data_IF_368773129990
#
_entry.id   IF_368773129990
#
_cell.length_a   1.000
_cell.length_b   1.000
_cell.length_c   1.000
_cell.angle_alpha   90.00
_cell.angle_beta   90.00
_cell.angle_gamma   90.00
#
_symmetry.space_group_name_H-M   'P 1'
#
loop_
_entity.id
_entity.type
_entity.pdbx_description
1 polymer ?
#
# COMPACT_ATOMS: atom_id res chain seq x y z
N UNK A 1 -19.74 -26.42 17.53
CA UNK A 1 -19.07 -26.28 18.87
C UNK A 1 -19.99 -25.03 19.72
N UNK A 2 -20.32 -23.94 18.95
CA UNK A 2 -21.30 -22.96 19.17
C UNK A 2 -22.80 -23.20 19.60
N UNK A 3 -23.45 -24.41 19.03
CA UNK A 3 -24.54 -23.97 19.20
C UNK A 3 -24.36 -24.99 20.87
N UNK A 4 -23.67 -25.65 21.46
CA UNK A 4 -23.54 -26.16 23.13
C UNK A 4 -23.36 -25.28 24.25
N UNK A 5 -22.80 -24.29 23.93
CA UNK A 5 -22.48 -22.87 24.03
C UNK A 5 -23.58 -22.13 24.29
N UNK A 6 -24.52 -22.04 23.42
CA UNK A 6 -25.77 -21.00 23.85
C UNK A 6 -26.75 -21.68 24.44
N UNK A 7 -26.57 -23.19 24.54
CA UNK A 7 -27.84 -24.31 25.62
C UNK A 7 -27.13 -24.21 26.79
N UNK A 8 -25.55 -24.06 26.68
CA UNK A 8 -25.98 -23.73 28.72
C UNK A 8 -25.43 -22.52 29.34
N UNK A 9 -25.66 -21.39 28.11
CA UNK A 9 -25.66 -20.70 28.99
C UNK A 9 -27.23 -20.21 29.42
N UNK A 10 -28.12 -21.00 29.03
CA UNK A 10 -29.72 -20.61 28.96
C UNK A 10 -30.07 -21.41 30.36
N UNK A 11 -29.37 -23.09 30.43
CA UNK A 11 -29.53 -23.91 31.35
C UNK A 11 -28.77 -23.52 32.67
N UNK A 12 -27.91 -22.37 32.88
CA UNK A 12 -27.23 -21.70 34.31
C UNK A 12 -28.18 -20.36 34.89
N UNK A 13 -29.28 -19.88 34.17
CA UNK A 13 -30.01 -18.46 34.22
C UNK A 13 -31.23 -19.18 35.07
N UNK A 14 -31.55 -20.57 34.61
CA UNK A 14 -32.93 -21.18 35.40
C UNK A 14 -32.41 -21.64 36.67
N UNK A 15 -31.24 -22.44 36.59
CA UNK A 15 -30.84 -22.90 38.00
C UNK A 15 -30.16 -22.29 39.57
N UNK A 16 -31.11 -20.67 39.25
CA UNK A 16 -30.19 -19.92 40.28
C UNK A 16 -31.96 -19.05 41.29
N UNK A 17 -32.55 -19.41 40.70
CA UNK A 17 -34.10 -18.89 41.04
C UNK A 17 -34.69 -20.03 41.53
N UNK A 18 -34.35 -21.22 42.11
CA UNK A 18 -34.92 -21.84 43.27
C UNK A 18 -34.72 -21.76 44.44
N UNK A 19 -34.69 -20.82 45.05
CA UNK A 19 -35.27 -21.15 46.56
C UNK A 19 -35.75 -19.56 47.20
N UNK A 20 -36.87 -19.74 47.08
CA UNK A 20 -37.92 -19.32 47.76
C UNK A 20 -40.18 -19.30 47.42
N UNK A 21 -40.38 -20.22 48.30
CA UNK A 21 -41.82 -20.30 48.32
C UNK A 21 -42.39 -20.18 47.29
N UNK A 22 -43.20 -21.36 47.23
CA UNK A 22 -44.72 -21.17 46.81
C UNK A 22 -45.72 -20.42 45.93
N UNK A 23 -45.17 -19.15 45.14
CA UNK A 23 -45.73 -18.66 44.00
C UNK A 23 -44.72 -18.69 43.01
N UNK A 24 -43.58 -18.84 43.20
CA UNK A 24 -42.50 -19.01 42.23
C UNK A 24 -42.83 -19.45 41.03
N UNK A 25 -43.26 -21.40 40.82
CA UNK A 25 -43.70 -22.36 40.62
C UNK A 25 -44.35 -21.73 39.02
N UNK A 26 -45.59 -20.98 39.16
CA UNK A 26 -46.43 -20.49 38.04
C UNK A 26 -45.69 -19.09 37.27
N UNK A 27 -44.88 -19.12 38.17
CA UNK A 27 -43.63 -17.76 37.43
C UNK A 27 -42.95 -18.42 36.24
N UNK A 28 -42.19 -19.58 36.75
CA UNK A 28 -40.89 -20.25 36.29
C UNK A 28 -41.75 -21.08 34.72
N UNK A 29 -42.78 -21.50 34.92
CA UNK A 29 -43.70 -22.28 33.93
C UNK A 29 -44.27 -20.45 32.85
N UNK A 30 -44.49 -19.92 33.49
CA UNK A 30 -44.32 -19.13 31.99
C UNK A 30 -43.66 -18.27 31.38
N UNK A 31 -41.95 -18.85 32.36
CA UNK A 31 -40.76 -18.14 31.89
C UNK A 31 -40.42 -19.34 31.11
N UNK A 32 -40.35 -20.22 30.81
CA UNK A 32 -39.94 -21.65 30.49
C UNK A 32 -40.64 -21.65 28.68
N UNK A 33 -41.99 -21.40 29.35
CA UNK A 33 -42.78 -21.44 28.30
C UNK A 33 -42.70 -20.27 27.17
N UNK A 34 -42.33 -18.98 27.57
CA UNK A 34 -41.36 -18.05 26.25
C UNK A 34 -40.36 -18.23 26.13
N UNK A 35 -39.02 -19.17 26.79
CA UNK A 35 -37.99 -19.18 26.62
C UNK A 35 -38.03 -20.31 25.58
N UNK A 36 -38.96 -21.37 25.69
CA UNK A 36 -39.27 -21.78 24.51
C UNK A 36 -39.42 -21.59 23.18
N UNK A 37 -40.48 -20.95 23.23
CA UNK A 37 -41.39 -20.16 22.23
C UNK A 37 -40.05 -19.13 21.47
N UNK A 38 -39.34 -18.48 22.25
CA UNK A 38 -37.99 -17.10 21.76
C UNK A 38 -37.21 -17.97 21.20
N UNK A 39 -36.86 -19.41 21.64
CA UNK A 39 -35.63 -20.19 21.02
C UNK A 39 -36.26 -21.34 19.60
N UNK A 40 -37.67 -21.24 19.40
CA UNK A 40 -38.13 -22.01 18.48
C UNK A 40 -38.34 -21.25 17.55
N UNK A 41 -38.76 -19.53 17.56
CA UNK A 41 -38.68 -18.23 16.40
C UNK A 41 -37.24 -17.73 16.26
N UNK A 42 -36.42 -18.38 17.39
CA UNK A 42 -35.07 -17.73 16.51
C UNK A 42 -34.41 -19.39 15.76
N UNK A 43 -34.30 -20.77 16.17
CA UNK A 43 -34.42 -21.91 15.01
C UNK A 43 -35.31 -21.26 13.35
N UNK A 44 -36.49 -21.17 13.90
CA UNK A 44 -36.92 -20.54 12.27
C UNK A 44 -36.91 -19.90 11.48
N UNK A 45 -36.02 -18.96 12.21
CA UNK A 45 -35.20 -17.72 11.30
C UNK A 45 -34.07 -17.85 11.27
N UNK A 46 -33.33 -19.46 11.68
CA UNK A 46 -31.49 -19.40 11.76
C UNK A 46 -31.59 -20.45 10.51
N UNK A 47 -32.84 -21.45 10.27
CA UNK A 47 -33.03 -22.15 8.75
C UNK A 47 -33.72 -21.43 8.25
N UNK A 48 -34.38 -20.38 8.17
CA UNK A 48 -34.70 -19.41 6.90
C UNK A 48 -33.35 -18.45 6.55
N UNK A 49 -32.70 -18.67 7.52
CA UNK A 49 -31.31 -17.63 7.08
C UNK A 49 -30.53 -18.36 6.64
N UNK A 50 -30.54 -19.66 6.75
CA UNK A 50 -29.61 -20.99 6.25
C UNK A 50 -30.43 -21.74 4.97
N UNK A 51 -31.31 -21.59 4.71
CA UNK A 51 -32.30 -21.92 3.91
C UNK A 51 -32.35 -20.61 2.40
N UNK A 52 -31.97 -19.90 3.05
CA UNK A 52 -32.12 -18.45 2.06
C UNK A 52 -30.43 -17.94 1.38
N UNK A 53 -29.58 -17.93 2.05
CA UNK A 53 -28.01 -18.67 2.06
C UNK A 53 -27.91 -19.75 1.02
N UNK A 54 -28.25 -19.70 -1.06
CA UNK A 54 -27.82 -20.39 -1.94
C UNK A 54 -26.66 -21.02 -1.25
N UNK A 55 -25.65 -21.80 -1.59
CA UNK A 55 -24.20 -22.15 -1.81
C UNK A 55 -23.80 -21.46 -2.44
N UNK A 56 -23.36 -20.18 -2.22
CA UNK A 56 -22.45 -19.41 -3.09
C UNK A 56 -21.92 -20.11 -3.84
N UNK A 57 -21.94 -19.84 -5.25
CA UNK A 57 -21.24 -20.95 -6.47
C UNK A 57 -19.77 -20.78 -6.10
N UNK A 58 -19.14 -21.80 -5.67
CA UNK A 58 -17.84 -21.69 -5.90
C UNK A 58 -17.54 -20.63 -7.10
N UNK A 59 -16.59 -19.63 -6.49
CA UNK A 59 -16.35 -19.03 -7.73
C UNK A 59 -14.74 -19.73 -8.53
N UNK A 60 -15.18 -19.71 -9.60
CA UNK A 60 -13.94 -20.10 -10.55
C UNK A 60 -12.89 -19.18 -10.45
N UNK A 61 -12.60 -17.87 -9.75
CA UNK A 61 -11.48 -17.10 -9.41
C UNK A 61 -10.86 -17.42 -8.30
N UNK A 62 -9.79 -17.77 -8.70
CA UNK A 62 -8.22 -18.29 -8.23
C UNK A 62 -7.08 -17.03 -8.48
N UNK A 63 -6.99 -16.33 -7.24
CA UNK A 63 -6.13 -15.77 -7.23
C UNK A 63 -4.51 -15.88 -6.98
N UNK A 64 -3.41 -16.04 -7.71
CA UNK A 64 -1.82 -15.61 -7.51
C UNK A 64 -1.66 -14.42 -7.23
N UNK A 65 -0.51 -13.94 -6.62
CA UNK A 65 0.74 -13.14 -6.61
C UNK A 65 2.08 -13.79 -7.03
N UNK A 66 2.88 -13.30 -7.42
CA UNK A 66 4.32 -13.44 -7.77
C UNK A 66 4.57 -12.66 -7.33
N UNK A 67 5.73 -12.15 -6.74
CA UNK A 67 6.85 -11.15 -5.53
C UNK A 67 7.58 -10.88 -6.66
N UNK A 68 8.52 -9.85 -6.66
CA UNK A 68 9.36 -8.88 -7.65
C UNK A 68 10.87 -9.26 -6.70
N UNK A 69 11.81 -8.19 -7.32
CA UNK A 69 12.78 -8.19 -5.96
C UNK A 69 12.46 -8.57 -4.74
N UNK A 70 11.29 -7.80 -3.53
CA UNK A 70 11.29 -7.82 -2.82
C UNK A 70 11.05 -9.44 -2.01
N UNK A 71 10.29 -9.17 -0.88
CA UNK A 71 9.38 -10.23 -0.26
C UNK A 71 8.09 -9.63 0.28
N UNK A 72 7.04 -10.85 0.96
CA UNK A 72 6.37 -10.59 1.41
C UNK A 72 6.45 -9.45 2.65
N UNK A 73 7.23 -9.61 2.90
CA UNK A 73 7.72 -8.87 4.49
C UNK A 73 8.22 -7.78 4.04
N UNK A 74 8.51 -7.26 3.16
CA UNK A 74 9.26 -5.86 3.16
C UNK A 74 8.62 -4.44 3.62
N UNK A 75 7.53 -4.69 4.49
CA UNK A 75 6.87 -3.10 5.22
C UNK A 75 6.11 -2.31 4.16
N UNK A 76 6.32 -2.70 2.20
CA UNK A 76 6.18 -1.62 2.13
C UNK A 76 5.22 -2.56 0.48
N UNK A 77 6.01 -2.61 -0.54
CA UNK A 77 5.50 -2.81 -2.12
C UNK A 77 4.73 -3.97 -2.28
N UNK A 78 5.72 -5.20 -2.10
CA UNK A 78 5.52 -6.64 -2.00
C UNK A 78 4.46 -7.18 -1.00
N UNK A 79 4.70 -6.68 0.10
CA UNK A 79 3.82 -7.02 1.90
C UNK A 79 2.36 -6.17 1.25
N UNK A 80 2.41 -5.10 1.15
CA UNK A 80 1.18 -4.33 1.07
C UNK A 80 -0.09 -4.91 -0.19
N UNK A 81 0.45 -5.34 -1.33
CA UNK A 81 0.14 -6.28 -2.59
C UNK A 81 -0.72 -7.68 -2.10
N UNK A 82 0.66 -7.90 -1.62
CA UNK A 82 0.13 -9.45 -0.97
C UNK A 82 -0.95 -9.80 0.16
N UNK A 83 -0.72 -8.89 1.27
CA UNK A 83 -1.98 -8.84 2.36
C UNK A 83 -3.26 -7.92 1.61
N UNK A 84 -3.04 -7.35 0.57
CA UNK A 84 -4.10 -6.47 -0.06
C UNK A 84 -5.04 -7.57 -0.81
N UNK A 85 -4.57 -8.73 -1.61
CA UNK A 85 -4.97 -10.22 -2.06
C UNK A 85 -5.40 -11.11 -1.37
N UNK A 86 -5.00 -11.07 -0.21
CA UNK A 86 -4.90 -12.20 0.63
C UNK A 86 -6.34 -11.59 1.55
N UNK A 87 -6.52 -10.41 1.72
CA UNK A 87 -7.72 -10.28 2.38
C UNK A 87 -9.03 -10.15 1.44
N UNK A 88 -8.59 -9.56 0.38
CA UNK A 88 -9.54 -9.66 -0.30
C UNK A 88 -10.39 -10.99 -0.80
N UNK A 89 -9.24 -11.81 -1.31
CA UNK A 89 -9.96 -13.58 -0.90
C UNK A 89 -10.60 -14.02 0.41
N UNK A 90 -9.86 -13.71 1.29
CA UNK A 90 -10.49 -14.05 2.42
C UNK A 90 -12.07 -13.54 2.93
N UNK A 91 -12.39 -12.19 2.50
CA UNK A 91 -13.09 -11.79 2.30
C UNK A 91 -14.46 -12.48 1.13
N UNK A 92 -13.83 -12.59 0.31
CA UNK A 92 -15.33 -13.12 -0.76
C UNK A 92 -14.80 -14.56 -0.95
N UNK A 93 -14.27 -15.02 0.07
CA UNK A 93 -14.04 -17.06 -0.11
C UNK A 93 -13.50 -17.98 -0.95
N UNK A 94 -12.62 -16.97 -1.45
CA UNK A 94 -11.92 -17.46 -3.30
C UNK A 94 -10.28 -17.96 -2.47
N UNK A 95 -9.65 -18.57 -3.39
CA UNK A 95 -8.68 -19.31 -3.33
C UNK A 95 -7.39 -18.50 -3.87
N UNK A 96 -6.63 -18.43 -2.77
CA UNK A 96 -5.49 -17.15 -2.61
C UNK A 96 -3.93 -18.28 -2.42
N UNK A 97 -2.81 -17.86 -3.42
CA UNK A 97 -1.62 -18.35 -3.51
C UNK A 97 -0.93 -17.29 -3.88
N UNK A 98 1.03 -17.21 -3.32
CA UNK A 98 1.57 -16.46 -3.71
C UNK A 98 2.82 -17.18 -4.14
N UNK A 99 3.91 -16.52 -4.98
CA UNK A 99 4.62 -17.52 -5.21
C UNK A 99 6.29 -16.26 -5.35
N UNK A 100 7.08 -17.05 -5.08
CA UNK A 100 8.58 -16.00 -5.11
C UNK A 100 9.18 -16.75 -6.51
N UNK A 101 9.94 -15.99 -7.23
CA UNK A 101 10.74 -16.64 -7.95
C UNK A 101 11.78 -16.97 -7.55
N UNK A 102 12.44 -17.70 -8.46
CA UNK A 102 14.08 -18.19 -7.84
C UNK A 102 15.27 -17.25 -7.97
N UNK A 103 15.18 -16.45 -8.97
CA UNK A 103 16.05 -15.30 -9.17
C UNK A 103 15.43 -13.81 -9.84
N UNK A 104 16.09 -12.99 -9.70
CA UNK A 104 15.32 -11.42 -10.24
C UNK A 104 15.85 -11.80 -12.10
N UNK A 105 15.42 -12.87 -12.68
CA UNK A 105 15.76 -13.20 -14.06
C UNK A 105 14.13 -13.24 -14.56
N UNK A 106 13.84 -12.35 -15.64
CA UNK A 106 12.74 -12.83 -16.54
C UNK A 106 12.22 -13.82 -17.05
N UNK A 107 13.02 -15.46 -17.00
CA UNK A 107 12.54 -16.63 -17.14
C UNK A 107 12.35 -17.15 -15.89
N UNK A 108 12.69 -17.17 -14.74
CA UNK A 108 12.39 -16.95 -13.47
C UNK A 108 11.05 -16.88 -13.02
N UNK A 109 10.73 -15.25 -13.14
CA UNK A 109 9.42 -14.88 -13.38
C UNK A 109 8.33 -15.74 -13.86
N UNK A 110 8.76 -16.05 -15.36
CA UNK A 110 8.16 -16.65 -16.38
C UNK A 110 7.90 -18.11 -15.75
N UNK A 111 8.89 -18.97 -14.89
CA UNK A 111 8.23 -19.89 -14.56
C UNK A 111 7.48 -19.84 -13.16
N UNK A 112 7.45 -18.71 -12.62
CA UNK A 112 6.29 -18.79 -11.39
C UNK A 112 4.97 -18.70 -11.69
N UNK A 113 5.06 -17.39 -13.25
CA UNK A 113 3.25 -17.18 -13.51
C UNK A 113 2.83 -18.62 -14.04
N UNK A 114 3.76 -19.32 -14.94
CA UNK A 114 4.00 -20.49 -15.56
C UNK A 114 2.98 -21.55 -14.53
N UNK A 115 3.82 -21.92 -13.38
CA UNK A 115 3.73 -22.91 -12.06
C UNK A 115 1.99 -22.47 -10.99
N UNK A 116 1.99 -21.09 -11.34
CA UNK A 116 0.61 -20.59 -10.80
C UNK A 116 -0.73 -21.13 -11.58
N UNK A 117 -0.61 -20.56 -12.58
CA UNK A 117 -1.05 -21.47 -13.66
C UNK A 117 -1.87 -22.88 -13.86
N UNK A 118 -0.34 -23.61 -13.71
CA UNK A 118 -0.81 -24.67 -14.08
C UNK A 118 -1.80 -25.37 -12.41
N UNK A 119 -0.81 -24.58 -11.02
CA UNK A 119 -1.89 -25.04 -9.90
C UNK A 119 -3.08 -24.62 -9.99
N UNK A 120 -3.84 -23.93 -11.05
CA UNK A 120 -5.04 -23.97 -11.39
C UNK A 120 -5.74 -22.19 -10.82
N UNK A 121 -4.37 -21.27 -11.04
CA UNK A 121 -4.72 -19.78 -10.87
C UNK A 121 -5.01 -18.97 -12.02
N UNK A 122 -6.15 -18.59 -12.45
CA UNK A 122 -6.62 -17.77 -13.19
C UNK A 122 -6.77 -16.15 -13.18
N UNK A 123 -6.32 -15.74 -12.02
CA UNK A 123 -5.62 -14.15 -12.15
C UNK A 123 -4.78 -14.38 -11.26
N UNK A 124 -3.46 -13.76 -12.10
CA UNK A 124 -2.61 -13.15 -11.50
C UNK A 124 -1.82 -11.82 -11.48
N UNK A 125 -1.21 -11.53 -10.15
CA UNK A 125 -1.21 -10.30 -9.77
C UNK A 125 0.42 -10.26 -9.57
N UNK A 126 1.04 -9.06 -9.56
CA UNK A 126 2.18 -8.63 -10.53
C UNK A 126 2.81 -7.77 -9.83
N UNK A 127 3.40 -7.29 -8.79
CA UNK A 127 3.81 -5.96 -8.45
C UNK A 127 5.37 -5.63 -8.77
N UNK A 128 5.35 -4.65 -9.82
CA UNK A 128 6.64 -4.00 -10.35
C UNK A 128 6.98 -4.38 -11.37
N UNK A 129 7.63 -2.68 -12.05
CA UNK A 129 8.02 -2.70 -12.78
C UNK A 129 9.08 -3.95 -13.62
N UNK A 130 9.34 -4.82 -13.09
CA UNK A 130 10.48 -6.09 -13.66
C UNK A 130 9.72 -6.94 -14.03
N UNK A 131 8.29 -6.77 -13.91
CA UNK A 131 7.57 -7.75 -14.61
C UNK A 131 7.43 -7.68 -16.24
N UNK A 132 7.66 -7.07 -16.82
CA UNK A 132 7.26 -6.34 -18.10
C UNK A 132 7.88 -7.55 -19.48
N UNK A 133 9.25 -8.07 -19.03
CA UNK A 133 9.46 -9.11 -20.13
C UNK A 133 8.83 -10.73 -19.42
N UNK A 134 8.28 -10.98 -18.33
CA UNK A 134 7.55 -12.36 -18.05
C UNK A 134 5.85 -11.95 -18.45
N UNK A 135 5.69 -10.69 -18.50
CA UNK A 135 4.31 -10.63 -18.83
C UNK A 135 4.26 -10.45 -20.25
N UNK A 136 4.88 -9.82 -21.12
CA UNK A 136 5.56 -9.84 -22.54
C UNK A 136 5.20 -11.65 -23.03
N UNK A 137 5.76 -12.08 -22.25
CA UNK A 137 6.06 -13.77 -22.54
C UNK A 137 4.52 -14.63 -22.22
N UNK A 138 4.03 -14.10 -21.05
CA UNK A 138 2.85 -15.04 -20.97
C UNK A 138 1.50 -14.30 -21.05
N UNK A 139 1.08 -13.41 -20.83
CA UNK A 139 -0.16 -12.47 -20.94
C UNK A 139 -1.00 -12.94 -22.84
N UNK A 140 -0.11 -13.21 -23.75
CA UNK A 140 -0.52 -13.57 -24.47
C UNK A 140 -0.83 -14.58 -25.09
N UNK A 141 -0.12 -15.68 -24.23
CA UNK A 141 -0.48 -17.14 -24.44
C UNK A 141 -1.38 -17.84 -23.43
N UNK A 142 -1.39 -16.72 -22.40
CA UNK A 142 -2.52 -17.12 -21.47
C UNK A 142 -4.07 -16.52 -21.88
N UNK A 143 -4.95 -16.53 -22.78
CA UNK A 143 -5.62 -15.49 -22.78
C UNK A 143 -7.25 -15.96 -22.21
N UNK A 144 -7.03 -16.58 -21.09
CA UNK A 144 -8.22 -17.19 -20.26
C UNK A 144 -7.79 -16.90 -19.06
N UNK A 145 -5.85 -16.30 -18.95
CA UNK A 145 -5.66 -15.80 -17.23
C UNK A 145 -6.03 -14.04 -17.42
N UNK A 146 -6.52 -13.96 -16.52
CA UNK A 146 -6.45 -12.25 -16.01
C UNK A 146 -5.03 -11.70 -15.41
N UNK A 147 -4.73 -10.75 -15.96
CA UNK A 147 -2.88 -10.41 -15.41
C UNK A 147 -3.13 -8.68 -14.91
N UNK A 148 -2.98 -8.83 -13.89
CA UNK A 148 -2.88 -7.44 -13.21
C UNK A 148 -1.10 -7.09 -12.81
N UNK A 149 -0.99 -5.71 -13.30
CA UNK A 149 0.52 -5.67 -13.36
C UNK A 149 0.54 -3.78 -12.37
N UNK A 150 1.20 -4.18 -11.50
CA UNK A 150 1.43 -2.72 -10.75
C UNK A 150 3.15 -2.34 -11.19
N UNK A 151 2.96 -1.18 -11.74
CA UNK A 151 4.13 -0.28 -11.74
C UNK A 151 4.50 -0.82 -13.06
N UNK A 152 3.65 -1.09 -14.39
CA UNK A 152 4.71 -1.65 -15.12
C UNK A 152 3.76 -0.75 -16.32
N UNK A 153 5.10 0.39 -17.00
CA UNK A 153 4.29 1.07 -18.26
C UNK A 153 4.39 0.34 -19.50
N UNK A 154 3.80 1.12 -20.44
CA UNK A 154 3.93 1.29 -21.67
C UNK A 154 5.46 0.68 -22.17
N UNK A 155 6.51 2.03 -21.93
CA UNK A 155 7.41 1.81 -21.97
C UNK A 155 8.25 0.85 -22.11
N UNK A 156 8.28 -0.32 -20.30
CA UNK A 156 8.86 -0.90 -20.27
C UNK A 156 8.41 -2.40 -20.68
N UNK A 157 7.35 -2.53 -21.12
CA UNK A 157 6.87 -3.46 -22.10
C UNK A 157 7.14 -3.77 -23.49
N UNK A 158 7.64 -2.30 -23.98
CA UNK A 158 8.43 -1.69 -25.52
C UNK A 158 7.27 -0.98 -26.12
N UNK A 159 7.49 -0.18 -27.25
CA UNK A 159 6.82 0.97 -27.91
C UNK A 159 5.87 0.01 -28.81
N UNK A 160 6.49 -1.19 -28.99
CA UNK A 160 5.86 -2.07 -29.92
C UNK A 160 4.98 -3.48 -30.01
N UNK A 161 4.93 -2.93 -28.30
CA UNK A 161 3.95 -4.28 -27.48
C UNK A 161 2.42 -3.84 -27.77
N UNK A 162 2.00 -4.91 -28.15
CA UNK A 162 0.46 -4.62 -28.41
C UNK A 162 -0.26 -5.10 -27.10
N UNK A 163 -0.96 -4.22 -25.67
CA UNK A 163 -1.80 -5.20 -24.28
C UNK A 163 -2.89 -6.37 -25.06
N UNK A 164 -2.64 -7.15 -24.64
CA UNK A 164 -3.32 -8.21 -24.68
C UNK A 164 -5.01 -7.89 -23.84
N UNK A 165 -6.08 -8.52 -24.37
CA UNK A 165 -7.09 -8.06 -23.48
C UNK A 165 -7.49 -8.20 -22.18
N UNK A 166 -6.61 -9.34 -21.75
CA UNK A 166 -6.76 -9.95 -20.39
C UNK A 166 -5.22 -9.09 -19.55
N UNK A 167 -4.84 -8.38 -19.75
CA UNK A 167 -3.87 -7.31 -19.41
C UNK A 167 -3.93 -6.13 -18.95
N UNK A 168 -3.86 -5.34 -17.45
CA UNK A 168 -4.25 -4.69 -16.70
C UNK A 168 -2.66 -4.03 -16.09
N UNK A 169 -2.39 -2.75 -16.91
CA UNK A 169 -1.25 -2.60 -15.70
C UNK A 169 -1.67 -1.24 -15.26
N UNK A 170 -1.00 -0.91 -14.31
CA UNK A 170 -1.20 0.52 -12.98
C UNK A 170 0.22 0.99 -13.25
N UNK A 171 0.47 2.26 -13.49
CA UNK A 171 1.53 2.74 -12.99
C UNK A 171 0.74 4.16 -12.37
N UNK A 172 1.52 4.82 -11.25
CA UNK A 172 1.12 5.80 -10.28
C UNK A 172 1.88 7.04 -10.65
N UNK A 173 1.46 8.71 -10.50
CA UNK A 173 1.92 9.69 -10.54
C UNK A 173 2.83 10.00 -9.17
N UNK A 174 3.57 9.39 -8.57
CA UNK A 174 4.07 9.18 -7.64
C UNK A 174 5.34 10.72 -7.63
N UNK A 175 5.32 11.64 -8.58
CA UNK A 175 5.68 13.04 -8.63
C UNK A 175 4.82 13.59 -7.82
N UNK A 176 3.88 13.28 -7.73
CA UNK A 176 2.41 14.16 -6.61
C UNK A 176 2.17 13.79 -5.79
N UNK A 177 2.42 12.39 -4.96
CA UNK A 177 3.17 12.05 -2.70
C UNK A 177 4.44 12.81 -2.75
N UNK A 178 5.32 12.47 -4.32
CA UNK A 178 6.31 13.00 -4.06
C UNK A 178 6.68 14.89 -3.30
N UNK A 179 6.11 15.20 -4.48
CA UNK A 179 5.65 16.49 -3.80
C UNK A 179 5.28 17.25 -2.54
N UNK A 180 4.60 16.36 -2.44
CA UNK A 180 3.26 16.82 -1.28
C UNK A 180 4.42 16.34 0.70
N UNK A 181 5.17 15.75 -0.22
CA UNK A 181 6.25 15.04 0.93
C UNK A 181 7.60 16.24 1.14
N UNK A 182 7.99 16.38 0.40
CA UNK A 182 8.72 17.14 0.14
C UNK A 182 8.28 18.83 0.44
N UNK A 183 7.23 19.56 0.16
CA UNK A 183 6.30 20.30 0.45
C UNK A 183 6.31 20.08 2.35
N UNK A 184 5.46 18.93 2.17
CA UNK A 184 5.67 19.11 3.41
C UNK A 184 6.43 19.51 4.57
N UNK A 185 7.77 18.68 4.37
CA UNK A 185 8.63 18.31 4.98
C UNK A 185 9.38 19.81 5.23
N UNK A 186 9.67 20.70 4.29
CA UNK A 186 10.06 22.30 4.49
C UNK A 186 9.08 23.12 5.43
N UNK A 187 7.82 23.26 5.02
CA UNK A 187 6.78 23.60 5.95
C UNK A 187 6.68 23.48 7.34
N UNK A 188 7.02 21.82 7.47
CA UNK A 188 7.26 21.91 8.83
C UNK A 188 8.53 22.43 9.91
N UNK A 189 9.39 22.99 8.96
CA UNK A 189 10.64 23.38 9.08
C UNK A 189 11.70 23.36 9.25
N UNK A 190 12.08 21.62 8.23
CA UNK A 190 13.27 21.24 7.86
C UNK A 190 13.70 21.70 6.96
N UNK A 191 15.13 21.98 7.22
CA UNK A 191 16.01 22.57 5.52
C UNK A 191 16.89 22.29 4.66
N UNK A 192 17.58 21.25 5.91
CA UNK A 192 18.83 20.02 5.40
C UNK A 192 17.84 18.60 5.26
N UNK A 193 17.24 18.92 4.21
CA UNK A 193 16.28 17.18 3.63
C UNK A 193 17.88 16.55 2.85
N UNK A 194 17.48 14.81 2.81
CA UNK A 194 17.61 13.93 2.05
C UNK A 194 16.88 12.84 1.24
N UNK A 195 17.24 12.50 0.18
CA UNK A 195 16.12 11.61 -0.58
C UNK A 195 17.57 10.28 -1.07
N UNK A 196 16.81 9.53 -0.06
CA UNK A 196 17.36 8.27 -0.31
C UNK A 196 16.93 7.26 -1.21
N UNK A 197 16.86 7.02 -2.33
CA UNK A 197 16.26 6.16 -3.11
C UNK A 197 16.58 4.83 -3.45
N UNK A 198 15.59 3.42 -3.60
CA UNK A 198 16.13 2.69 -3.54
C UNK A 198 17.16 2.33 -5.00
N UNK A 199 16.53 1.50 -6.10
CA UNK A 199 16.90 1.88 -7.62
C UNK A 199 16.33 3.01 -8.47
N UNK A 200 17.43 3.54 -9.44
CA UNK A 200 16.61 4.38 -10.18
C UNK A 200 16.13 3.95 -11.58
N UNK A 201 14.83 3.63 -10.56
CA UNK A 201 13.40 2.83 -11.71
C UNK A 201 12.93 3.81 -11.82
N UNK A 202 12.11 4.06 -12.94
CA UNK A 202 10.73 5.32 -13.31
C UNK A 202 10.33 5.52 -12.00
N UNK A 203 9.90 5.09 -11.30
CA UNK A 203 8.84 5.67 -9.97
C UNK A 203 9.04 5.83 -8.88
N UNK A 204 10.41 5.13 -8.52
CA UNK A 204 11.40 6.15 -7.86
C UNK A 204 12.09 7.28 -8.21
N UNK A 205 12.19 7.31 -9.38
CA UNK A 205 12.55 9.32 -10.08
C UNK A 205 11.68 9.72 -9.68
N UNK A 206 10.30 9.55 -10.32
CA UNK A 206 9.31 10.60 -9.88
C UNK A 206 9.10 10.88 -8.49
N UNK A 207 9.01 9.87 -7.36
CA UNK A 207 9.07 10.32 -6.28
C UNK A 207 10.07 11.29 -5.92
N UNK A 208 11.28 11.04 -6.20
CA UNK A 208 11.91 11.56 -5.71
C UNK A 208 12.43 13.49 -6.40
N UNK A 209 12.07 13.26 -7.90
CA UNK A 209 12.01 14.92 -8.23
C UNK A 209 11.00 15.51 -8.09
N UNK A 210 9.80 14.52 -7.75
CA UNK A 210 8.38 15.04 -6.90
C UNK A 210 8.38 15.83 -5.66
N UNK A 211 9.52 15.22 -5.04
CA UNK A 211 9.93 15.71 -3.17
C UNK A 211 10.82 17.01 -3.57
N UNK A 212 11.98 17.22 -4.67
CA UNK A 212 12.62 18.39 -4.77
C UNK A 212 11.75 19.55 -5.29
N UNK A 213 10.86 19.26 -6.36
CA UNK A 213 9.57 20.07 -6.40
C UNK A 213 8.91 20.74 -5.29
N UNK A 214 8.73 20.13 -4.58
CA UNK A 214 7.79 20.15 -3.51
C UNK A 214 8.10 20.94 -2.75
N UNK A 215 9.30 20.66 -2.24
CA UNK A 215 10.44 21.36 -1.16
C UNK A 215 10.98 22.68 -2.04
N UNK A 216 11.06 23.06 -3.10
CA UNK A 216 11.43 24.09 -4.44
C UNK A 216 10.20 25.30 -3.59
N UNK A 217 9.18 24.38 -3.93
CA UNK A 217 7.88 25.33 -4.10
C UNK A 217 7.53 26.52 -2.42
N UNK A 218 7.83 25.57 -1.50
CA UNK A 218 7.55 26.07 0.29
C UNK A 218 8.69 26.27 0.42
N UNK A 219 10.01 26.48 -0.14
CA UNK A 219 10.98 26.81 -0.02
C UNK A 219 11.05 28.29 -0.06
N UNK A 220 10.57 28.89 -1.47
CA UNK A 220 10.23 29.99 -2.49
C UNK A 220 9.27 30.53 -1.98
N UNK A 221 8.29 30.05 -1.42
CA UNK A 221 7.01 30.67 -0.33
C UNK A 221 7.51 31.35 1.07
N UNK A 222 8.43 30.48 1.32
CA UNK A 222 8.42 30.85 3.24
C UNK A 222 9.79 31.64 2.91
N UNK A 223 10.95 31.85 1.70
CA UNK A 223 11.92 33.15 1.40
C UNK A 223 13.22 32.29 2.27
N UNK A 224 12.83 30.89 2.35
CA UNK A 224 14.52 30.18 3.63
C UNK A 224 15.03 29.25 2.65
N UNK A 225 16.75 29.32 2.58
CA UNK A 225 17.31 28.42 2.23
C UNK A 225 16.81 26.89 2.00
N UNK A 226 16.75 26.38 1.37
CA UNK A 226 16.69 24.32 1.54
C UNK A 226 18.10 23.91 0.90
N UNK A 227 18.77 22.91 1.50
CA UNK A 227 19.77 22.28 1.10
C UNK A 227 19.13 20.51 0.70
N UNK A 228 19.47 19.80 -0.24
CA UNK A 228 18.90 18.31 -0.07
C UNK A 228 19.91 17.84 -1.17
N UNK A 229 20.40 16.25 -0.07
CA UNK A 229 20.86 15.36 -0.57
C UNK A 229 20.55 14.37 -1.11
N UNK A 230 20.90 13.97 -2.79
CA UNK A 230 20.12 12.89 -3.06
C UNK A 230 20.93 12.10 -3.72
N UNK A 231 20.76 10.84 -3.27
CA UNK A 231 21.48 9.50 -3.45
C UNK A 231 20.47 8.19 -3.99
N UNK A 232 21.45 7.27 -4.46
CA UNK A 232 20.21 6.03 -4.45
C UNK A 232 20.79 4.89 -3.91
N UNK A 233 20.27 3.82 -3.39
CA UNK A 233 21.27 3.06 -2.42
C UNK A 233 21.34 1.55 -3.40
N UNK A 234 20.92 1.69 -4.84
CA UNK A 234 20.79 0.52 -5.97
C UNK A 234 20.41 -0.89 -5.73
N UNK A 235 19.22 -0.64 -4.36
CA UNK A 235 18.59 -1.52 -3.65
C UNK A 235 17.80 -1.47 -3.01
N UNK A 236 16.51 -2.46 -2.81
CA UNK A 236 15.54 -1.67 -2.34
C UNK A 236 15.35 -2.40 -0.50
N UNK A 237 16.88 -2.40 -0.11
CA UNK A 237 16.47 -3.05 1.60
C UNK A 237 17.93 -1.98 2.02
N UNK A 238 17.97 -2.24 3.21
CA UNK A 238 18.91 -1.50 3.86
C UNK A 238 20.05 -2.66 4.33
N UNK A 239 21.09 -2.10 3.98
CA UNK A 239 22.74 -2.30 4.87
C UNK A 239 23.77 -1.80 5.35
N UNK A 240 24.96 -2.36 5.82
CA UNK A 240 25.77 -1.75 6.72
C UNK A 240 25.96 -0.25 5.64
N UNK A 241 26.72 -0.73 4.57
CA UNK A 241 26.62 0.71 3.54
C UNK A 241 25.99 1.74 3.17
N UNK A 242 24.99 0.81 3.14
CA UNK A 242 23.74 2.29 3.25
C UNK A 242 23.84 3.28 4.46
N UNK A 243 23.22 2.31 5.81
CA UNK A 243 23.27 2.76 6.73
C UNK A 243 24.48 3.83 7.00
N UNK A 244 26.06 3.40 6.61
CA UNK A 244 27.19 4.16 7.43
C UNK A 244 27.71 5.35 5.96
N UNK A 245 26.72 5.73 4.84
CA UNK A 245 26.25 6.51 4.04
C UNK A 245 25.44 7.74 5.02
N UNK A 246 24.24 7.06 5.21
CA UNK A 246 23.16 7.99 5.89
C UNK A 246 23.96 8.78 7.12
N UNK A 247 24.85 7.84 7.97
CA UNK A 247 25.64 8.14 8.99
C UNK A 247 26.40 9.42 8.87
N UNK A 248 26.97 9.69 7.67
CA UNK A 248 27.42 10.89 7.45
C UNK A 248 26.51 11.66 7.23
N UNK A 249 25.65 11.73 6.55
CA UNK A 249 24.74 12.87 6.38
C UNK A 249 24.24 13.39 7.27
N UNK A 250 23.42 12.76 7.94
CA UNK A 250 23.07 12.98 9.80
C UNK A 250 23.92 13.69 10.81
N UNK A 251 25.32 13.60 10.61
CA UNK A 251 26.31 14.36 11.25
C UNK A 251 26.96 15.09 10.98
N UNK A 252 26.51 15.76 9.65
CA UNK A 252 26.41 16.15 8.50
C UNK A 252 25.46 17.73 8.65
N UNK A 253 24.49 17.22 9.49
CA UNK A 253 23.59 17.85 9.60
C UNK A 253 21.97 17.84 8.99
N UNK A 254 21.97 16.89 8.49
CA UNK A 254 20.63 16.50 7.42
C UNK A 254 19.48 15.91 8.57
N UNK A 255 18.35 16.83 8.44
CA UNK A 255 17.42 16.80 9.47
C UNK A 255 16.59 15.49 9.42
N UNK A 256 16.20 15.31 8.05
CA UNK A 256 15.18 14.64 7.46
C UNK A 256 15.58 13.99 6.18
N UNK A 257 15.39 12.56 6.12
CA UNK A 257 15.55 11.63 5.07
C UNK A 257 14.50 11.12 4.36
N UNK A 258 13.76 11.09 2.84
CA UNK A 258 12.45 10.45 2.11
C UNK A 258 13.74 9.11 2.07
N UNK A 259 13.27 7.88 2.80
CA UNK A 259 13.52 6.70 2.32
C UNK A 259 12.98 5.94 1.73
N UNK A 260 12.85 5.87 0.24
CA UNK A 260 12.38 5.98 -1.04
C UNK A 260 12.26 4.16 -2.07
N UNK A 261 11.96 3.28 -1.13
CA UNK A 261 12.33 2.01 -1.92
C UNK A 261 12.31 0.86 -1.22
N UNK A 262 11.07 0.19 -0.49
CA UNK A 262 10.57 -0.77 0.53
C UNK A 262 11.36 -1.01 1.83
N UNK A 263 12.56 -1.65 2.12
CA UNK A 263 13.02 -1.74 3.19
C UNK A 263 14.35 -1.14 3.22
N UNK A 264 14.41 0.05 2.48
CA UNK A 264 16.16 0.87 2.80
C UNK A 264 15.88 2.15 3.60
N UNK A 265 14.46 1.80 4.37
CA UNK A 265 14.47 3.08 5.36
C UNK A 265 15.12 2.49 6.53
N UNK A 266 15.22 1.38 6.90
CA UNK A 266 15.96 0.50 7.83
C UNK A 266 17.31 1.30 8.35
N UNK A 267 17.74 1.46 7.04
CA UNK A 267 19.45 1.95 7.16
C UNK A 267 19.42 4.00 7.68
N UNK A 268 18.02 4.55 6.74
CA UNK A 268 17.47 6.09 7.44
C UNK A 268 17.34 5.73 8.61
N UNK A 269 16.93 4.84 8.91
CA UNK A 269 15.92 5.22 10.52
C UNK A 269 17.29 4.46 11.53
N UNK A 270 18.15 3.79 11.34
CA UNK A 270 19.31 3.53 11.79
C UNK A 270 20.23 4.87 11.99
N UNK A 271 20.61 5.27 11.54
CA UNK A 271 21.24 6.37 10.97
C UNK A 271 20.75 7.86 12.09
N UNK A 272 19.52 8.37 11.48
CA UNK A 272 18.83 8.98 12.61
C UNK A 272 19.01 9.04 13.58
N UNK A 273 18.32 7.60 14.39
CA UNK A 273 18.01 7.42 15.86
C UNK A 273 19.43 7.97 16.53
N UNK A 274 20.60 8.02 15.85
CA UNK A 274 21.84 8.67 16.50
C UNK A 274 21.89 9.90 16.87
N UNK A 275 21.75 10.34 16.43
CA UNK A 275 21.24 12.16 16.18
C UNK A 275 20.25 12.62 16.49
N UNK A 276 19.02 12.49 16.75
CA UNK A 276 17.56 12.75 16.98
C UNK A 276 16.94 13.10 15.50
N UNK A 277 17.18 12.68 14.34
CA UNK A 277 17.10 13.00 12.96
C UNK A 277 15.45 12.70 12.50
N UNK A 278 15.39 12.72 11.52
CA UNK A 278 13.77 12.00 11.08
C UNK A 278 14.16 11.46 9.75
N UNK A 279 12.69 10.71 9.54
CA UNK A 279 12.62 9.98 8.40
C UNK A 279 11.26 10.20 7.75
N UNK A 280 10.87 10.46 6.15
CA UNK A 280 9.85 10.01 5.40
C UNK A 280 9.95 8.70 4.80
N UNK A 281 8.63 8.19 5.64
CA UNK A 281 8.37 6.34 4.66
C UNK A 281 8.18 6.48 3.15
N UNK A 282 7.57 5.56 2.52
CA UNK A 282 7.10 5.57 1.27
C UNK A 282 5.97 4.35 0.80
N UNK A 283 5.55 4.06 -0.07
CA UNK A 283 3.95 3.75 -0.82
C UNK A 283 3.05 3.54 0.56
N UNK A 284 3.22 3.23 1.89
CA UNK A 284 1.97 2.82 2.73
C UNK A 284 2.51 3.77 3.56
N UNK A 285 1.73 3.69 4.77
CA UNK A 285 1.65 4.69 5.95
C UNK A 285 2.92 3.58 6.94
N UNK A 286 4.00 4.26 6.75
CA UNK A 286 5.57 3.29 7.22
C UNK A 286 5.81 3.53 8.81
N UNK A 287 4.89 4.83 9.34
CA UNK A 287 5.10 4.92 10.88
C UNK A 287 5.00 4.56 12.16
N UNK A 288 3.71 3.47 11.84
CA UNK A 288 3.66 2.04 12.70
C UNK A 288 5.23 1.40 13.03
N UNK A 289 5.58 1.02 11.54
CA UNK A 289 6.48 -0.52 11.40
C UNK A 289 7.52 0.45 11.84
N UNK A 290 8.25 1.74 11.44
CA UNK A 290 9.25 2.64 11.76
C UNK A 290 9.68 2.93 13.06
N UNK A 291 8.47 3.82 13.78
CA UNK A 291 7.98 4.30 15.04
C UNK A 291 8.35 2.95 15.94
N UNK A 292 7.89 1.91 15.54
CA UNK A 292 8.00 0.59 16.54
C UNK A 292 9.19 0.05 16.56
N UNK A 293 10.22 -0.10 15.40
CA UNK A 293 11.07 -0.76 15.19
C UNK A 293 12.67 0.16 16.11
N UNK A 294 12.30 1.87 15.92
CA UNK A 294 13.29 2.60 15.89
C UNK A 294 13.16 3.79 17.00
N UNK A 295 11.81 3.96 17.20
CA UNK A 295 11.77 4.59 18.45
C UNK A 295 10.48 5.87 17.91
N UNK A 296 9.74 6.19 18.66
CA UNK A 296 8.34 6.88 18.37
C UNK A 296 8.08 8.41 17.94
N UNK A 297 7.86 8.47 16.79
CA UNK A 297 8.19 10.20 16.24
C UNK A 297 9.34 10.38 15.49
N UNK A 298 9.96 9.26 15.17
CA UNK A 298 11.24 9.37 14.12
C UNK A 298 10.36 9.48 12.73
N UNK A 299 9.26 8.46 12.24
CA UNK A 299 8.80 9.24 10.79
C UNK A 299 7.74 10.50 10.87
N UNK A 300 8.32 11.17 10.08
CA UNK A 300 7.29 12.55 9.89
C UNK A 300 6.41 12.16 9.07
N UNK A 301 6.55 11.78 7.89
CA UNK A 301 4.92 11.21 6.96
C UNK A 301 5.42 10.57 6.34
N UNK A 302 4.64 9.50 5.39
CA UNK A 302 5.10 8.95 4.31
C UNK A 302 4.28 8.93 2.84
N UNK A 303 5.25 9.29 1.76
CA UNK A 303 4.23 9.54 0.27
C UNK A 303 3.94 8.11 -0.40
N UNK A 304 2.65 8.11 -0.39
CA UNK A 304 1.82 6.90 -0.35
C UNK A 304 1.15 6.85 -1.43
N UNK A 305 0.98 5.47 -2.52
CA UNK A 305 0.24 5.30 -3.23
C UNK A 305 -0.57 4.13 -3.19
N UNK A 306 -1.52 3.95 -4.09
CA UNK A 306 -3.12 3.05 -3.44
C UNK A 306 -3.11 2.16 -4.19
N UNK A 307 -1.70 1.16 -3.32
CA UNK A 307 -1.25 -0.16 -3.97
C UNK A 307 -2.65 -1.34 -3.62
N UNK A 308 -2.97 -1.32 -2.45
CA UNK A 308 -4.28 -2.28 -1.95
C UNK A 308 -5.54 -1.85 -2.40
N UNK A 309 -5.80 -0.17 -2.81
CA UNK A 309 -7.12 0.61 -3.63
C UNK A 309 -6.94 -0.26 -5.38
N UNK A 310 -6.14 -0.32 -5.86
CA UNK A 310 -5.68 -0.54 -6.90
C UNK A 310 -6.06 -2.57 -7.24
N UNK A 311 -5.21 -3.14 -6.09
CA UNK A 311 -5.92 -4.87 -6.05
C UNK A 311 -7.54 -4.57 -5.71
N UNK A 312 -7.89 -4.17 -4.87
CA UNK A 312 -9.08 -4.54 -4.21
C UNK A 312 -10.24 -4.20 -5.53
N UNK A 313 -9.85 -2.99 -6.03
CA UNK A 313 -10.91 -2.62 -7.48
C UNK A 313 -10.79 -3.47 -8.80
N UNK A 314 -9.57 -3.94 -8.76
CA UNK A 314 -9.03 -5.09 -10.24
C UNK A 314 -9.95 -6.65 -9.55
N UNK A 315 -9.25 -6.45 -8.71
CA UNK A 315 -10.21 -7.97 -8.33
C UNK A 315 -11.41 -8.11 -7.81
N UNK A 316 -11.85 -6.66 -7.79
CA UNK A 316 -13.73 -6.59 -7.79
C UNK A 316 -13.99 -6.54 -8.65
N UNK A 317 -13.48 -6.19 -9.98
CA UNK A 317 -14.10 -6.19 -11.40
C UNK A 317 -14.10 -7.51 -12.26
N UNK A 318 -12.69 -8.28 -11.61
CA UNK A 318 -12.57 -9.69 -11.83
C UNK A 318 -14.21 -10.52 -11.46
N UNK A 319 -14.49 -10.82 -10.52
CA UNK A 319 -15.10 -11.18 -9.40
C UNK A 319 -16.89 -10.64 -10.31
N UNK A 320 -17.02 -9.11 -10.47
CA UNK A 320 -18.40 -8.81 -10.76
C UNK A 320 -18.05 -9.23 -12.33
N UNK A 321 -17.13 -9.65 -13.17
CA UNK A 321 -17.41 -10.58 -14.35
C UNK A 321 -16.92 -9.05 -15.48
N UNK A 322 -16.64 -7.49 -14.61
CA UNK A 322 -16.54 -6.35 -15.63
C UNK A 322 -14.89 -6.09 -15.65
N UNK A 323 -14.41 -7.07 -15.47
CA UNK A 323 -12.24 -6.85 -15.90
C UNK A 323 -11.92 -6.73 -17.34
N UNK A 324 -11.58 -5.27 -17.26
CA UNK A 324 -11.13 -4.97 -18.45
C UNK A 324 -9.71 -4.67 -18.47
N UNK A 325 -8.77 -5.11 -19.36
CA UNK A 325 -7.50 -5.29 -19.63
C UNK A 325 -7.13 -4.50 -20.68
N UNK A 326 -6.35 -4.72 -21.81
CA UNK A 326 -5.77 -3.77 -22.91
C UNK A 326 -5.28 -2.46 -22.12
N UNK A 327 -5.24 -2.44 -21.35
CA UNK A 327 -4.88 -0.52 -21.06
C UNK A 327 -3.71 -0.80 -19.95
N UNK A 328 -2.79 0.62 -20.09
CA UNK A 328 -2.23 1.35 -18.75
C UNK A 328 -2.70 2.57 -18.35
N UNK A 329 -3.23 2.42 -17.03
CA UNK A 329 -3.87 3.18 -16.24
C UNK A 329 -2.98 4.30 -15.34
N UNK A 330 -2.98 5.51 -15.98
CA UNK A 330 -2.17 6.25 -14.89
C UNK A 330 -2.91 7.36 -13.30
N UNK A 331 -2.42 6.29 -12.16
CA UNK A 331 -3.29 6.35 -11.75
C UNK A 331 -2.58 7.41 -10.09
N UNK A 332 -3.45 8.62 -9.94
CA UNK A 332 -3.06 9.62 -9.43
C UNK A 332 -4.38 10.60 -8.67
N UNK A 333 -4.49 12.02 -8.40
CA UNK A 333 -5.50 12.38 -7.70
C UNK A 333 -6.68 12.32 -8.35
N UNK A 334 -7.58 11.63 -8.10
CA UNK A 334 -9.24 11.53 -8.52
C UNK A 334 -10.00 12.69 -7.88
N UNK A 335 -9.79 13.10 -6.50
CA UNK A 335 -10.83 14.20 -6.17
C UNK A 335 -9.78 15.14 -5.07
N UNK A 336 -10.42 16.11 -4.40
CA UNK A 336 -9.93 17.15 -3.89
C UNK A 336 -9.62 16.65 -2.16
N UNK A 337 -10.16 15.83 -2.32
CA UNK A 337 -10.30 14.93 -0.75
C UNK A 337 -8.98 13.99 -0.61
N UNK A 338 -8.10 14.04 0.04
CA UNK A 338 -6.59 13.76 -0.05
C UNK A 338 -6.88 11.80 0.33
N UNK A 339 -7.68 11.24 0.96
CA UNK A 339 -7.84 9.73 0.86
C UNK A 339 -8.73 9.34 0.37
N UNK A 340 -9.43 9.90 -0.67
CA UNK A 340 -9.87 9.45 -1.92
C UNK A 340 -9.32 8.93 -3.05
N UNK A 341 -7.80 9.35 -2.61
CA UNK A 341 -7.06 9.49 -4.19
C UNK A 341 -5.97 8.21 -4.13
N UNK A 342 -4.86 7.64 -5.37
CA UNK A 342 -4.25 6.56 -5.21
C UNK A 342 -2.68 7.38 -4.92
N UNK A 343 -2.85 8.71 -4.66
CA UNK A 343 -1.45 9.33 -4.39
C UNK A 343 -1.56 10.50 -3.15
N UNK A 344 -1.26 9.80 -2.01
CA UNK A 344 -1.23 10.95 -0.79
C UNK A 344 -0.19 11.05 -0.30
N UNK A 345 -0.03 11.95 1.17
CA UNK A 345 0.82 11.78 2.42
C UNK A 345 -0.28 10.95 3.39
N UNK A 346 0.58 10.10 4.17
CA UNK A 346 -0.01 9.33 5.00
C UNK A 346 -1.12 10.18 6.22
N UNK A 347 -1.63 9.39 6.45
CA UNK A 347 -2.66 9.94 7.81
C UNK A 347 -1.81 10.29 9.43
N UNK A 348 -0.98 9.83 9.29
CA UNK A 348 -0.10 9.43 10.98
C UNK A 348 0.95 10.76 10.39
N UNK A 349 0.92 11.68 9.55
CA UNK A 349 1.60 12.63 9.52
C UNK A 349 1.77 14.05 10.37
N UNK A 350 2.84 14.25 11.12
CA UNK A 350 3.23 14.89 12.10
C UNK A 350 3.22 16.69 11.95
N UNK A 351 1.80 16.71 11.59
CA UNK A 351 0.78 17.91 11.23
C UNK A 351 1.34 19.11 12.24
N UNK A 352 1.58 19.90 12.05
CA UNK A 352 1.85 20.85 13.63
C UNK A 352 1.26 22.78 12.81
N UNK A 353 1.38 23.76 13.60
CA UNK A 353 0.75 24.81 13.76
C UNK A 353 1.78 25.59 12.18
N UNK A 354 2.49 25.22 11.87
CA UNK A 354 3.81 25.40 10.37
C UNK A 354 2.76 24.93 9.21
N UNK A 355 2.53 23.52 9.20
CA UNK A 355 1.59 23.14 8.43
C UNK A 355 0.50 22.11 9.09
N UNK A 356 -0.07 22.79 8.82
CA UNK A 356 -1.73 22.03 9.61
C UNK A 356 -2.39 20.98 8.77
N UNK A 357 -3.19 20.45 9.15
CA UNK A 357 -4.20 19.32 8.01
C UNK A 357 -5.24 19.84 7.00
N UNK A 358 -5.40 20.92 8.06
CA UNK A 358 -6.33 21.97 6.66
C UNK A 358 -4.96 22.61 5.23
N UNK A 359 -4.37 22.57 5.68
CA UNK A 359 -3.47 23.42 4.73
C UNK A 359 -2.56 22.41 3.45
N UNK A 360 -2.43 20.84 4.38
CA UNK A 360 -2.43 19.83 3.64
C UNK A 360 -3.71 19.63 1.87
N UNK A 361 -5.01 19.69 2.97
CA UNK A 361 -6.11 19.05 2.14
C UNK A 361 -6.24 20.66 1.39
N UNK A 362 -6.06 22.02 1.27
CA UNK A 362 -5.76 22.88 0.61
C UNK A 362 -4.97 22.56 -0.83
N UNK A 363 -3.52 22.06 -0.32
CA UNK A 363 -2.44 21.92 -0.96
C UNK A 363 -3.28 20.96 -2.02
N UNK A 364 -3.85 19.71 -1.61
CA UNK A 364 -3.92 18.37 -2.49
C UNK A 364 -5.62 19.07 -3.53
N UNK A 365 -6.40 19.84 -2.91
CA UNK A 365 -7.20 21.09 -3.78
C UNK A 365 -7.04 21.56 -4.83
N UNK A 366 -5.62 22.39 -4.62
CA UNK A 366 -4.95 22.99 -5.76
C UNK A 366 -4.00 21.54 -6.82
N UNK A 367 -3.87 21.11 -6.52
CA UNK A 367 -3.18 20.31 -7.27
C UNK A 367 -3.97 19.25 -8.11
N UNK A 368 -5.68 18.98 -7.58
CA UNK A 368 -6.40 18.24 -8.31
C UNK A 368 -7.25 19.44 -8.87
N UNK A 369 -7.46 20.52 -8.90
CA UNK A 369 -7.60 21.86 -9.40
C UNK A 369 -6.55 21.81 -10.67
N UNK A 370 -5.55 21.65 -10.70
CA UNK A 370 -4.77 21.86 -11.91
C UNK A 370 -3.80 23.34 -11.38
N UNK A 371 -3.89 23.99 -10.56
CA UNK A 371 -3.28 25.06 -10.22
C UNK A 371 -2.02 24.96 -9.86
N UNK A 372 -1.30 23.91 -9.07
CA UNK A 372 -0.19 23.28 -8.96
C UNK A 372 0.13 22.45 -10.28
N UNK A 373 0.96 22.22 -10.71
CA UNK A 373 1.57 20.85 -11.76
C UNK A 373 2.84 20.83 -11.34
N UNK A 374 3.23 19.24 -11.13
CA UNK A 374 4.51 18.77 -11.14
C UNK A 374 4.68 18.30 -12.15
N UNK A 375 6.01 18.50 -12.58
CA UNK A 375 6.59 17.66 -13.39
C UNK A 375 6.84 16.25 -13.67
N UNK A 376 6.42 15.28 -14.36
CA UNK A 376 6.56 13.76 -13.88
C UNK A 376 7.95 13.13 -15.29
N UNK A 377 8.62 14.07 -15.59
CA UNK A 377 9.54 14.26 -16.70
C UNK A 377 11.05 13.29 -15.41
N UNK A 378 11.43 12.45 -16.26
CA UNK A 378 12.60 11.63 -15.52
C UNK A 378 13.82 11.57 -16.17
N UNK A 379 13.97 12.33 -17.19
CA UNK A 379 15.08 12.22 -18.34
C UNK A 379 15.90 13.20 -17.81
N UNK A 380 15.11 14.47 -17.03
CA UNK A 380 15.92 15.62 -16.54
C UNK A 380 15.72 15.73 -15.26
N UNK A 381 16.71 16.11 -14.29
CA UNK A 381 16.88 16.96 -13.21
C UNK A 381 15.53 18.21 -12.90
N UNK A 382 14.77 18.00 -12.06
CA UNK A 382 13.88 19.44 -11.62
C UNK A 382 14.60 20.51 -11.80
N UNK A 383 14.27 21.64 -12.48
CA UNK A 383 14.46 23.07 -12.06
C UNK A 383 13.83 23.55 -11.44
N UNK A 384 14.95 23.71 -10.34
CA UNK A 384 14.60 24.65 -9.14
C UNK A 384 15.44 26.00 -8.88
N UNK A 385 14.60 26.45 -8.10
CA UNK A 385 15.24 27.93 -7.76
C UNK A 385 15.53 28.78 -6.21
N UNK A 386 14.93 27.78 -5.13
CA UNK A 386 14.96 28.18 -3.81
C UNK A 386 15.44 27.05 -3.23
N UNK A 387 15.78 26.08 -3.64
CA UNK A 387 16.70 24.48 -3.00
C UNK A 387 17.94 24.75 -4.01
N UNK A 388 18.53 23.86 -3.48
CA UNK A 388 20.42 23.51 -3.71
C UNK A 388 20.16 22.12 -3.31
N UNK A 389 20.19 21.13 -4.80
CA UNK A 389 20.08 19.56 -5.19
C UNK A 389 21.86 19.01 -4.99
N UNK A 390 21.98 18.51 -4.23
CA UNK A 390 23.11 17.62 -4.57
C UNK A 390 23.27 16.59 -4.56
N UNK A 391 23.34 16.39 -6.17
CA UNK A 391 22.91 14.72 -6.61
C UNK A 391 24.23 14.15 -6.64
N UNK A 392 24.24 12.76 -5.93
CA UNK A 392 25.12 11.78 -5.68
C UNK A 392 25.70 10.64 -6.21
N UNK A 393 24.27 10.25 -7.35
CA UNK A 393 24.28 9.52 -7.97
C UNK A 393 24.10 7.87 -7.19
N UNK A 394 24.69 6.80 -7.12
CA UNK A 394 24.55 5.67 -6.59
C UNK A 394 25.65 5.43 -5.23
N UNK A 395 25.28 4.65 -4.21
CA UNK A 395 26.26 4.55 -2.83
C UNK A 395 26.85 3.29 -3.44
N UNK A 396 26.24 2.05 -4.25
CA UNK A 396 27.18 0.88 -4.51
C UNK A 396 27.23 1.05 -5.92
#
# INVERSE_FOLDING_TARGET
MKKITALMLVLCMVFSLVACGGSAQQAAEKVEEKAEEAAAAVEEKVEEAVEAAEPAAESDVKVAMITDYGDITDQSFNQTTYEACKAFCEDKGLAFSYYKPASDADDARVASIELAIDDGYNVIVMPGYAFAGAIAATAPEYADVDFIALDVSSGDLGDDYVLPANLYCAVYQEELCGYMAGYAAVKLGYTKLGFLGGMAVPAVVRYGYGFVQGADAAAAELGVPVEIKYVYGNQFYGDADITAYMDTWYAAGTEIVFACGGGIYSSAAEAAVKVGGKVIGVDVDQAATIDGLYGEGLTVTSAMKGLAATVNTMLGKVVDGTFQGGMVENLGLVSAVPEENYVQIAGSTQFSDSFTRADYEALVADMFAGKITVSNDIDAEPAVTAVTVDYQGNIK
#
